data_IF_285498290846
#
_entry.id   IF_285498290846
#
_cell.length_a   1.000
_cell.length_b   1.000
_cell.length_c   1.000
_cell.angle_alpha   90.00
_cell.angle_beta   90.00
_cell.angle_gamma   90.00
#
_symmetry.space_group_name_H-M   'P 1'
#
loop_
_entity.id
_entity.type
_entity.pdbx_description
1 polymer ?
#
# COMPACT_ATOMS: atom_id res chain seq x y z
N UNK A 1 29.65 -28.77 -9.66
CA UNK A 1 31.20 -28.66 -9.09
C UNK A 1 30.87 -29.09 -7.35
N UNK A 2 30.18 -27.77 -6.61
CA UNK A 2 29.71 -27.45 -4.83
C UNK A 2 28.62 -28.28 -4.85
N UNK A 3 27.81 -28.59 -5.26
CA UNK A 3 26.19 -29.58 -5.07
C UNK A 3 26.84 -31.23 -5.11
N UNK A 4 28.26 -31.60 -5.27
CA UNK A 4 28.25 -32.92 -5.44
C UNK A 4 29.23 -33.24 -3.88
N UNK A 5 29.75 -32.44 -3.38
CA UNK A 5 30.66 -32.28 -2.16
C UNK A 5 30.01 -32.72 -0.84
N UNK A 6 28.33 -32.50 -0.87
CA UNK A 6 27.73 -32.60 0.52
C UNK A 6 26.99 -34.12 0.07
N UNK A 7 27.54 -34.79 0.70
CA UNK A 7 27.51 -35.98 0.87
C UNK A 7 25.89 -35.77 2.64
N UNK A 8 24.91 -35.34 2.09
CA UNK A 8 23.56 -35.20 2.58
C UNK A 8 22.73 -36.59 1.63
N UNK A 9 22.23 -37.01 2.62
CA UNK A 9 20.94 -37.77 1.73
C UNK A 9 20.00 -36.92 0.80
N UNK A 10 19.64 -37.38 -0.23
CA UNK A 10 18.88 -36.91 -1.57
C UNK A 10 17.49 -35.99 -0.72
N UNK A 11 17.09 -36.86 0.53
CA UNK A 11 16.22 -36.24 1.25
C UNK A 11 16.36 -34.37 1.68
N UNK A 12 17.93 -34.49 2.61
CA UNK A 12 18.11 -33.08 3.06
C UNK A 12 18.50 -31.65 1.84
N UNK A 13 18.62 -32.48 0.77
CA UNK A 13 18.69 -31.78 -0.78
C UNK A 13 17.44 -31.43 -0.96
N UNK A 14 16.67 -32.07 -1.25
CA UNK A 14 15.57 -31.84 -1.68
C UNK A 14 14.70 -30.70 -0.51
N UNK A 15 14.39 -30.92 0.68
CA UNK A 15 14.58 -29.94 1.90
C UNK A 15 14.54 -28.24 1.48
N UNK A 16 16.26 -28.75 1.50
CA UNK A 16 16.80 -27.05 1.09
C UNK A 16 16.34 -26.43 -0.01
N UNK A 17 16.90 -27.16 -1.46
CA UNK A 17 15.64 -26.12 -2.19
C UNK A 17 14.11 -26.20 -1.93
N UNK A 18 13.90 -27.13 -1.98
CA UNK A 18 12.04 -26.62 -1.49
C UNK A 18 12.12 -24.94 -0.29
N UNK A 19 12.92 -24.99 0.73
CA UNK A 19 12.76 -23.93 1.45
C UNK A 19 12.93 -22.73 0.97
N UNK A 20 13.78 -23.08 -0.24
CA UNK A 20 14.70 -22.00 -1.68
C UNK A 20 13.48 -21.56 -2.03
N UNK A 21 12.48 -22.63 -2.95
CA UNK A 21 11.93 -21.73 -3.50
C UNK A 21 10.51 -21.50 -2.67
N UNK A 22 10.32 -21.50 -1.58
CA UNK A 22 8.95 -21.61 -0.52
C UNK A 22 9.33 -19.91 -0.29
N UNK A 23 10.78 -19.62 0.20
CA UNK A 23 11.02 -18.25 0.62
C UNK A 23 11.13 -17.58 -0.73
N UNK A 24 11.84 -17.80 -1.71
CA UNK A 24 11.25 -17.12 -3.04
C UNK A 24 9.96 -16.65 -3.37
N UNK A 25 9.18 -17.96 -3.29
CA UNK A 25 7.94 -17.49 -3.66
C UNK A 25 7.02 -16.84 -2.88
N UNK A 26 7.27 -16.64 -1.45
CA UNK A 26 6.95 -15.91 -0.48
C UNK A 26 7.15 -14.35 -0.44
N UNK A 27 8.16 -14.33 -0.89
CA UNK A 27 9.20 -12.88 -1.21
C UNK A 27 8.43 -11.82 -2.78
N UNK A 28 8.89 -13.46 -3.61
CA UNK A 28 8.59 -12.69 -4.89
C UNK A 28 6.88 -12.33 -5.39
N UNK A 29 5.91 -13.33 -4.40
CA UNK A 29 4.35 -13.60 -4.76
C UNK A 29 4.10 -12.86 -4.18
N UNK A 30 4.26 -11.45 -3.56
CA UNK A 30 3.91 -9.79 -3.95
C UNK A 30 2.69 -10.00 -2.40
N UNK A 31 2.35 -11.44 -2.09
CA UNK A 31 0.88 -11.67 -1.30
C UNK A 31 0.56 -10.82 0.07
N UNK A 32 1.75 -10.24 -0.02
CA UNK A 32 1.48 -9.55 1.43
C UNK A 32 1.67 -7.89 0.92
N UNK A 33 1.74 -7.64 -0.10
CA UNK A 33 1.76 -6.21 -0.37
C UNK A 33 0.41 -6.09 -0.99
N UNK A 34 -0.39 -5.93 -0.20
CA UNK A 34 -1.88 -5.46 -0.05
C UNK A 34 -1.38 -4.20 -0.98
N UNK A 35 -1.91 -3.82 -1.91
CA UNK A 35 -1.30 -2.43 -3.02
C UNK A 35 -1.95 -1.05 -2.25
N UNK A 36 -1.69 -0.78 -1.30
CA UNK A 36 -2.42 0.11 -0.60
C UNK A 36 -1.79 1.44 -1.84
N UNK A 37 -3.02 1.69 -2.54
CA UNK A 37 -3.14 2.56 -3.85
C UNK A 37 -3.04 3.88 -3.20
N UNK A 38 -2.01 4.78 -3.30
CA UNK A 38 -2.20 6.12 -3.06
C UNK A 38 -2.56 7.33 -4.32
N UNK A 39 -3.72 8.02 -4.05
CA UNK A 39 -3.98 8.67 -5.21
C UNK A 39 -3.90 10.11 -4.36
N UNK A 40 -3.02 10.79 -5.67
CA UNK A 40 -3.24 12.44 -5.30
C UNK A 40 -4.41 13.14 -5.62
N UNK A 41 -5.23 13.67 -5.11
CA UNK A 41 -6.36 14.73 -5.45
C UNK A 41 -6.08 16.25 -4.63
N UNK A 42 -6.81 17.06 -5.46
CA UNK A 42 -6.92 18.68 -5.39
C UNK A 42 -7.76 18.32 -5.27
N UNK A 43 -8.38 19.23 -3.88
CA UNK A 43 -9.62 19.37 -3.15
C UNK A 43 -9.77 20.73 -2.39
N UNK A 44 -11.13 21.26 -3.46
CA UNK A 44 -11.18 23.11 -3.69
C UNK A 44 -11.25 23.83 -2.28
N UNK A 45 -12.04 22.63 -0.76
CA UNK A 45 -12.72 23.23 0.43
C UNK A 45 -11.69 23.22 1.07
N UNK A 46 -10.83 24.25 1.55
CA UNK A 46 -10.15 23.82 2.61
C UNK A 46 -10.91 24.02 3.88
N UNK A 47 -12.00 24.46 4.49
CA UNK A 47 -12.85 24.67 5.43
C UNK A 47 -12.67 22.81 5.64
N UNK A 48 -13.40 22.05 4.95
CA UNK A 48 -13.23 20.68 4.86
C UNK A 48 -12.24 19.71 5.70
N UNK A 49 -10.73 20.98 5.60
CA UNK A 49 -9.79 20.18 5.56
C UNK A 49 -9.19 20.05 7.09
N UNK A 50 -9.72 21.24 7.90
CA UNK A 50 -9.95 20.73 9.43
C UNK A 50 -9.65 19.27 9.88
N UNK A 51 -8.95 19.06 11.21
CA UNK A 51 -8.90 18.18 12.12
C UNK A 51 -10.38 17.22 12.16
N UNK A 52 -11.30 18.83 12.32
CA UNK A 52 -12.45 18.45 13.17
C UNK A 52 -13.81 17.39 12.05
N UNK A 53 -13.61 17.95 10.90
CA UNK A 53 -13.80 17.19 9.60
C UNK A 53 -13.45 16.44 8.72
N UNK A 54 -12.40 15.80 9.48
CA UNK A 54 -11.98 14.72 8.76
C UNK A 54 -13.05 13.23 8.31
N UNK A 55 -14.23 13.14 9.50
CA UNK A 55 -14.63 11.99 9.09
C UNK A 55 -15.94 12.40 7.38
N UNK A 56 -16.25 13.70 7.82
CA UNK A 56 -16.96 14.23 6.89
C UNK A 56 -16.37 13.83 5.12
N UNK A 57 -14.82 14.65 5.57
CA UNK A 57 -13.88 14.42 4.37
C UNK A 57 -14.02 13.69 3.67
N UNK A 58 -13.21 12.20 4.19
CA UNK A 58 -13.58 10.92 4.31
C UNK A 58 -14.70 10.54 3.41
N UNK A 59 -15.77 10.95 3.90
CA UNK A 59 -17.18 10.12 3.25
C UNK A 59 -17.41 10.95 2.07
N UNK A 60 -16.96 12.33 1.74
CA UNK A 60 -17.16 13.12 0.85
C UNK A 60 -16.68 12.48 -0.11
N UNK A 61 -15.27 12.58 0.08
CA UNK A 61 -14.62 11.90 -0.86
C UNK A 61 -14.46 10.19 -1.41
N UNK A 62 -15.13 9.09 -0.24
CA UNK A 62 -15.16 8.01 -0.85
C UNK A 62 -16.95 8.56 -1.53
N UNK A 63 -17.53 9.04 -1.48
CA UNK A 63 -18.69 9.25 -2.01
C UNK A 63 -18.40 10.00 -3.74
N UNK A 64 -17.46 10.78 -4.01
CA UNK A 64 -17.27 11.53 -4.97
C UNK A 64 -16.62 10.51 -5.91
N UNK A 65 -15.74 9.92 -5.39
CA UNK A 65 -14.35 8.66 -6.11
C UNK A 65 -15.10 7.67 -6.01
N UNK A 66 -16.07 7.11 -5.46
CA UNK A 66 -16.45 5.88 -5.51
C UNK A 66 -15.25 4.66 -4.84
N UNK A 67 -14.15 5.42 -4.06
CA UNK A 67 -13.02 4.48 -3.58
C UNK A 67 -13.41 4.23 -2.04
N UNK A 68 -12.84 3.62 -1.70
CA UNK A 68 -12.75 2.96 -0.08
C UNK A 68 -11.93 3.58 0.17
N UNK A 69 -11.79 4.75 0.75
CA UNK A 69 -10.50 5.41 1.69
C UNK A 69 -10.52 4.73 3.02
N UNK A 70 -9.17 4.37 3.05
CA UNK A 70 -8.50 3.79 4.70
C UNK A 70 -7.86 5.04 5.56
N UNK A 71 -6.91 5.55 4.67
CA UNK A 71 -6.26 6.93 5.33
C UNK A 71 -6.28 7.92 4.38
N UNK A 72 -6.08 9.80 4.96
CA UNK A 72 -6.02 10.49 4.38
C UNK A 72 -4.79 11.48 4.60
N UNK A 73 -4.06 11.89 4.06
CA UNK A 73 -2.84 12.51 4.37
C UNK A 73 -2.95 13.86 3.45
N UNK A 74 -2.70 14.96 4.56
CA UNK A 74 -2.87 16.41 3.56
C UNK A 74 -1.39 16.67 3.38
N UNK A 75 -1.25 16.73 2.10
CA UNK A 75 0.45 16.85 1.59
C UNK A 75 0.51 18.81 1.92
N UNK A 76 -0.27 19.57 1.51
CA UNK A 76 -0.05 20.62 1.09
C UNK A 76 -1.82 21.91 1.03
N UNK A 77 -1.49 22.82 1.91
CA UNK A 77 -2.31 23.82 1.34
C UNK A 77 -2.03 24.77 0.99
N UNK A 78 -2.88 25.30 0.04
CA UNK A 78 -3.18 26.56 -0.67
C UNK A 78 -4.49 27.61 -0.26
N UNK A 79 -3.98 28.62 0.56
CA UNK A 79 -4.75 29.78 1.46
C UNK A 79 -5.02 30.51 0.12
N UNK A 80 -3.82 30.98 -0.82
CA UNK A 80 -4.08 31.68 -1.61
C UNK A 80 -5.34 31.36 -2.47
N UNK A 81 -5.65 30.03 -3.10
CA UNK A 81 -6.70 29.45 -4.15
C UNK A 81 -7.58 29.22 -3.22
N UNK A 82 -7.83 29.00 -1.77
CA UNK A 82 -8.87 27.79 -1.48
C UNK A 82 -8.43 25.72 -1.71
N UNK A 83 -7.21 26.02 -2.12
CA UNK A 83 -7.39 24.30 -2.32
C UNK A 83 -6.41 23.83 -1.65
N UNK A 84 -6.07 22.54 -1.23
CA UNK A 84 -5.30 21.43 -1.00
C UNK A 84 -5.50 20.40 -1.46
N UNK A 85 -3.71 19.70 -1.38
CA UNK A 85 -3.67 18.69 -2.06
C UNK A 85 -3.38 17.71 -1.13
N UNK A 86 -4.33 16.66 -1.38
CA UNK A 86 -4.67 15.51 -0.39
C UNK A 86 -4.38 14.10 -0.82
N UNK A 87 -3.74 13.44 -0.18
CA UNK A 87 -3.17 12.52 -0.21
C UNK A 87 -3.98 10.97 0.24
N UNK A 88 -4.89 10.29 -0.79
CA UNK A 88 -5.77 9.20 -0.08
C UNK A 88 -5.22 7.88 -0.29
N UNK A 89 -4.96 7.32 0.59
CA UNK A 89 -5.03 5.86 0.15
C UNK A 89 -5.99 5.04 0.49
N UNK A 90 -6.02 4.26 -0.47
CA UNK A 90 -7.34 2.83 -0.84
C UNK A 90 -7.02 1.86 -1.17
N UNK A 91 -7.90 0.95 -0.55
CA UNK A 91 -7.55 -0.86 -1.38
C UNK A 91 -8.12 -0.99 -2.78
N UNK A 92 -7.34 -1.77 -3.52
CA UNK A 92 -7.85 -1.91 -4.88
C UNK A 92 -8.43 -3.34 -4.37
#
# INVERSE_FOLDING_TARGET
GLLSAIQMQFYELGILTGIIIICTFILDGNVLIKRELVKNIQYENIEMIKPENHPALIADLKNRTGLNIHRIVINKIDFLKDTANVKIYYYE
#
